data_IF_737741986889
#
_entry.id   IF_737741986889
#
_cell.length_a   1.000
_cell.length_b   1.000
_cell.length_c   1.000
_cell.angle_alpha   90.00
_cell.angle_beta   90.00
_cell.angle_gamma   90.00
#
_symmetry.space_group_name_H-M   'P 1'
#
loop_
_entity.id
_entity.type
_entity.pdbx_description
1 polymer ?
#
# COMPACT_ATOMS: atom_id res chain seq x y z
N UNK A 1 7.65 -11.45 32.73
CA UNK A 1 7.63 -13.35 32.85
C UNK A 1 8.26 -13.60 31.26
N UNK A 2 8.67 -14.60 31.37
CA UNK A 2 9.02 -15.43 30.17
C UNK A 2 7.82 -15.38 29.15
N UNK A 3 7.60 -15.84 28.04
CA UNK A 3 6.76 -15.77 26.95
C UNK A 3 6.90 -17.14 27.21
N UNK A 4 5.73 -17.68 27.48
CA UNK A 4 4.96 -19.38 26.95
C UNK A 4 4.34 -19.30 25.99
N UNK A 5 4.86 -21.06 25.05
CA UNK A 5 4.21 -20.85 23.78
C UNK A 5 3.84 -22.49 24.00
N UNK A 6 2.62 -22.71 22.67
CA UNK A 6 2.64 -23.70 22.99
C UNK A 6 3.12 -25.22 22.38
N UNK A 7 2.75 -26.38 22.46
CA UNK A 7 3.82 -27.64 22.24
C UNK A 7 3.03 -27.90 20.71
N UNK A 8 2.67 -27.64 20.36
CA UNK A 8 2.25 -28.08 19.04
C UNK A 8 2.76 -27.04 17.78
N UNK A 9 3.28 -28.01 16.94
CA UNK A 9 4.03 -27.57 16.40
C UNK A 9 3.41 -27.32 14.94
N UNK A 10 3.14 -26.39 13.89
CA UNK A 10 2.85 -26.07 12.58
C UNK A 10 3.71 -25.28 12.22
N UNK A 11 4.64 -26.51 11.11
CA UNK A 11 5.73 -26.28 10.22
C UNK A 11 5.41 -25.45 9.07
N UNK A 12 4.42 -25.51 8.79
CA UNK A 12 4.31 -24.49 7.24
C UNK A 12 2.46 -23.84 7.44
N UNK A 13 2.61 -22.68 8.05
CA UNK A 13 1.05 -21.98 8.26
C UNK A 13 0.58 -21.44 7.35
N UNK A 14 0.03 -21.80 6.73
CA UNK A 14 -1.13 -20.91 5.73
C UNK A 14 -2.11 -19.51 6.32
N UNK A 15 -1.01 -18.76 6.69
CA UNK A 15 -2.04 -17.60 7.14
C UNK A 15 -1.07 -16.43 6.48
N UNK A 16 -2.13 -15.20 6.62
CA UNK A 16 -1.82 -13.81 5.62
C UNK A 16 -2.51 -12.99 6.74
N UNK A 17 -1.03 -12.72 7.25
CA UNK A 17 -1.54 -11.11 8.14
C UNK A 17 -1.39 -10.05 7.67
N UNK A 18 -2.16 -9.02 7.53
CA UNK A 18 -2.32 -7.57 7.12
C UNK A 18 -1.94 -6.62 7.77
N UNK A 19 -0.68 -5.92 7.83
CA UNK A 19 -0.96 -4.68 8.41
C UNK A 19 -1.59 -3.59 8.33
N UNK A 20 -1.94 -3.01 8.91
CA UNK A 20 -3.00 -2.04 8.77
C UNK A 20 -2.55 -0.48 9.31
N UNK A 21 -2.33 0.64 8.39
CA UNK A 21 -1.90 1.92 9.45
C UNK A 21 -3.10 2.58 10.32
N UNK A 22 -2.98 3.09 11.35
CA UNK A 22 -4.08 3.45 12.31
C UNK A 22 -3.15 4.38 13.11
N UNK A 23 -3.82 5.65 12.93
CA UNK A 23 -3.25 6.58 13.37
C UNK A 23 -4.15 6.97 15.01
N UNK A 24 -4.74 6.17 15.74
CA UNK A 24 -5.15 6.39 16.90
C UNK A 24 -4.52 5.61 17.61
N UNK A 25 -3.60 4.17 17.33
CA UNK A 25 -2.79 3.70 18.17
C UNK A 25 -1.39 4.68 18.91
N UNK A 26 -1.05 3.92 20.15
CA UNK A 26 0.25 4.75 19.86
C UNK A 26 1.27 4.29 19.38
N UNK A 27 2.63 4.58 19.25
CA UNK A 27 4.05 4.56 18.48
C UNK A 27 4.19 2.64 19.20
N UNK A 28 4.35 2.23 19.84
CA UNK A 28 4.48 0.74 20.54
C UNK A 28 3.00 -0.35 20.15
N UNK A 29 1.87 0.42 19.11
CA UNK A 29 0.74 -0.63 19.31
C UNK A 29 0.65 -0.56 16.98
N UNK A 30 0.93 -2.15 17.29
CA UNK A 30 0.23 -2.36 15.26
C UNK A 30 -1.42 -2.74 15.30
N UNK A 31 -1.97 -2.53 14.22
CA UNK A 31 -2.97 -3.36 13.95
C UNK A 31 -2.59 -4.29 12.97
N UNK A 32 -2.90 -5.52 12.60
CA UNK A 32 -3.61 -6.57 11.77
C UNK A 32 -4.59 -6.78 11.46
N UNK A 33 -4.96 -7.22 10.30
CA UNK A 33 -6.20 -7.65 9.98
C UNK A 33 -5.41 -9.35 9.69
N UNK A 34 -6.27 -9.91 10.66
CA UNK A 34 -6.15 -11.56 10.93
C UNK A 34 -7.09 -12.68 10.01
N UNK A 35 -6.73 -13.55 9.89
CA UNK A 35 -7.85 -14.39 9.27
C UNK A 35 -8.83 -14.78 10.82
N UNK A 36 -9.70 -14.95 10.97
CA UNK A 36 -10.90 -15.20 11.61
C UNK A 36 -10.27 -16.31 12.80
N UNK A 37 -10.07 -17.29 12.29
CA UNK A 37 -9.74 -18.72 12.75
C UNK A 37 -8.64 -18.39 13.60
N UNK A 38 -7.59 -17.86 13.91
CA UNK A 38 -6.31 -17.22 14.85
C UNK A 38 -6.76 -17.07 15.90
N UNK A 39 -6.26 -17.50 16.85
CA UNK A 39 -6.29 -17.08 18.29
C UNK A 39 -5.48 -15.59 18.48
N UNK A 40 -5.27 -15.31 20.13
CA UNK A 40 -4.36 -14.22 20.56
C UNK A 40 -2.92 -14.75 20.35
N UNK A 41 -3.39 -16.20 21.26
CA UNK A 41 -2.17 -16.38 21.17
C UNK A 41 -0.93 -17.02 20.43
N UNK A 42 -1.89 -17.65 19.29
CA UNK A 42 -1.26 -17.81 17.93
C UNK A 42 -0.62 -16.64 17.10
N UNK A 43 -1.24 -15.21 17.20
CA UNK A 43 -0.68 -14.22 16.93
C UNK A 43 0.38 -13.85 17.27
N UNK A 44 0.97 -14.19 18.73
CA UNK A 44 1.81 -13.62 19.96
C UNK A 44 2.56 -14.68 19.39
N UNK A 45 3.02 -16.16 18.73
CA UNK A 45 3.67 -16.80 18.73
C UNK A 45 3.85 -17.07 17.24
N UNK A 46 3.35 -16.86 15.98
CA UNK A 46 3.46 -16.22 14.72
C UNK A 46 4.30 -15.09 14.31
N UNK A 47 4.01 -13.60 15.41
CA UNK A 47 4.86 -12.89 15.07
C UNK A 47 6.19 -12.82 15.84
N UNK A 48 6.29 -13.78 16.86
CA UNK A 48 7.59 -14.00 17.38
C UNK A 48 8.43 -15.00 16.57
N UNK A 49 7.86 -16.21 16.41
CA UNK A 49 8.72 -17.21 15.41
C UNK A 49 9.15 -16.21 14.17
N UNK A 50 8.12 -16.12 13.19
CA UNK A 50 8.32 -15.75 12.26
C UNK A 50 9.23 -14.15 11.56
N UNK A 51 8.64 -13.39 12.61
CA UNK A 51 8.80 -11.86 12.89
C UNK A 51 10.17 -11.67 13.51
N UNK A 52 10.23 -12.48 14.74
CA UNK A 52 10.87 -11.82 15.76
C UNK A 52 10.82 -10.81 16.81
N UNK A 53 9.37 -10.35 16.52
CA UNK A 53 8.84 -9.65 17.31
C UNK A 53 8.81 -9.46 18.88
N UNK A 54 9.09 -8.88 20.13
CA UNK A 54 9.08 -9.18 21.28
C UNK A 54 7.33 -8.88 21.46
N UNK A 55 6.61 -9.28 21.83
CA UNK A 55 4.87 -8.89 22.26
C UNK A 55 4.67 -8.99 23.04
N UNK A 56 4.33 -7.66 23.84
CA UNK A 56 3.39 -7.62 25.07
C UNK A 56 2.54 -7.92 25.38
N UNK A 57 1.30 -7.61 24.14
CA UNK A 57 -0.43 -7.74 24.42
C UNK A 57 -0.57 -7.70 23.44
N UNK A 58 -1.74 -8.96 23.12
CA UNK A 58 -2.69 -8.70 21.86
C UNK A 58 -4.08 -8.60 22.41
N UNK A 59 -4.94 -7.87 21.88
CA UNK A 59 -5.95 -7.52 21.75
C UNK A 59 -6.79 -7.57 20.51
N UNK A 60 -7.73 -8.30 20.35
CA UNK A 60 -8.59 -8.78 19.43
C UNK A 60 -10.18 -8.35 19.12
N UNK A 61 -10.67 -8.16 18.25
CA UNK A 61 -12.22 -7.71 17.74
C UNK A 61 -12.18 -8.01 16.93
N UNK A 62 -13.64 -8.93 16.67
CA UNK A 62 -14.16 -9.38 15.63
C UNK A 62 -15.51 -8.26 15.01
N UNK A 63 -15.15 -7.71 14.14
CA UNK A 63 -16.10 -6.39 13.13
C UNK A 63 -17.29 -7.40 12.22
N UNK A 64 -18.61 -7.15 12.47
CA UNK A 64 -19.55 -7.68 11.64
C UNK A 64 -19.18 -6.94 10.34
N UNK A 65 -19.61 -7.74 9.36
CA UNK A 65 -19.68 -7.34 7.67
C UNK A 65 -21.03 -6.61 7.72
N UNK A 66 -20.90 -5.53 6.71
CA UNK A 66 -21.77 -4.65 6.65
C UNK A 66 -22.99 -5.68 5.59
N UNK A 67 -24.39 -5.39 5.89
CA UNK A 67 -25.31 -5.16 5.34
C UNK A 67 -25.31 -4.35 3.91
N UNK A 68 -25.23 -5.18 3.16
CA UNK A 68 -25.45 -4.26 1.44
C UNK A 68 -26.34 -5.01 0.49
N UNK A 69 -27.45 -3.87 0.06
CA UNK A 69 -28.41 -4.55 -1.04
C UNK A 69 -27.28 -4.37 -2.88
N UNK A 70 -27.75 -5.79 -3.14
CA UNK A 70 -27.03 -6.10 -4.45
C UNK A 70 -27.90 -5.05 -5.38
N UNK A 71 -27.27 -4.39 -6.24
CA UNK A 71 -28.49 -3.38 -7.08
C UNK A 71 -28.64 -4.53 -7.98
N UNK A 72 -27.92 -4.94 -8.61
CA UNK A 72 -28.51 -5.57 -9.68
C UNK A 72 -29.44 -7.03 -9.24
N UNK A 73 -29.29 -7.68 -8.42
CA UNK A 73 -30.13 -9.36 -8.03
C UNK A 73 -31.35 -8.86 -7.04
N UNK A 74 -31.48 -7.40 -6.33
CA UNK A 74 -31.61 -6.93 -5.19
C UNK A 74 -31.75 -7.72 -3.98
N UNK A 75 -31.22 -8.60 -3.73
CA UNK A 75 -30.79 -9.44 -2.74
C UNK A 75 -29.88 -8.62 -1.51
N UNK A 76 -29.82 -9.16 -0.41
CA UNK A 76 -28.97 -8.39 0.54
C UNK A 76 -27.98 -9.36 0.65
N UNK A 77 -26.96 -8.66 0.83
CA UNK A 77 -25.50 -9.27 0.48
C UNK A 77 -25.21 -9.17 2.14
N UNK A 78 -23.96 -9.69 2.16
CA UNK A 78 -23.19 -8.88 3.75
C UNK A 78 -21.57 -9.49 3.25
N UNK A 79 -20.84 -8.10 3.75
CA UNK A 79 -19.39 -8.49 3.41
C UNK A 79 -18.80 -9.46 4.68
N UNK A 80 -17.59 -9.73 4.18
CA UNK A 80 -17.32 -11.11 4.95
C UNK A 80 -16.66 -10.30 6.55
N UNK A 81 -16.93 -10.87 7.89
CA UNK A 81 -16.22 -10.39 8.81
C UNK A 81 -14.72 -10.27 8.93
N UNK A 82 -14.42 -9.53 9.87
CA UNK A 82 -12.88 -9.02 9.50
C UNK A 82 -12.75 -9.17 10.90
N UNK A 83 -11.51 -9.94 11.16
CA UNK A 83 -10.75 -9.70 12.83
C UNK A 83 -9.58 -8.84 12.76
N UNK A 84 -9.73 -7.84 13.21
CA UNK A 84 -8.61 -6.90 14.00
C UNK A 84 -7.91 -7.47 15.04
N UNK A 85 -6.71 -7.43 15.18
CA UNK A 85 -5.15 -7.72 15.65
C UNK A 85 -4.94 -6.43 16.12
N UNK A 86 -4.80 -5.82 17.18
CA UNK A 86 -4.13 -4.70 18.12
C UNK A 86 -2.99 -5.23 19.15
N UNK A 87 -1.68 -5.01 18.47
CA UNK A 87 -0.33 -5.49 19.46
C UNK A 87 0.25 -4.93 19.44
N UNK A 88 0.17 -4.98 21.04
CA UNK A 88 1.24 -4.09 21.82
C UNK A 88 2.65 -4.88 21.45
N UNK A 89 3.80 -3.58 20.83
CA UNK A 89 5.20 -4.27 20.45
C UNK A 89 5.89 -3.48 22.03
N UNK A 90 7.47 -4.29 22.58
CA UNK A 90 8.27 -3.50 22.96
C UNK A 90 8.80 -2.22 22.37
N UNK A 91 9.51 -2.89 21.32
CA UNK A 91 10.04 -1.63 20.63
C UNK A 91 8.92 -0.75 19.79
N UNK A 92 9.08 0.60 19.78
CA UNK A 92 8.19 1.33 19.01
C UNK A 92 8.72 1.44 17.23
N UNK A 93 7.28 1.87 16.77
CA UNK A 93 7.24 1.48 15.09
C UNK A 93 6.31 2.43 14.83
N UNK A 94 6.63 3.37 13.62
CA UNK A 94 6.76 4.16 12.58
C UNK A 94 6.75 3.96 11.66
N UNK A 95 4.96 4.34 10.35
CA UNK A 95 5.22 3.93 9.26
C UNK A 95 5.60 5.00 8.38
N UNK A 96 6.00 4.20 7.09
CA UNK A 96 7.08 5.89 6.47
C UNK A 96 5.86 6.49 5.84
N UNK A 97 6.07 7.75 5.89
CA UNK A 97 5.10 8.43 5.16
C UNK A 97 4.64 8.06 3.87
N UNK A 98 3.66 8.70 3.69
CA UNK A 98 2.97 7.86 2.16
C UNK A 98 3.79 8.99 1.14
N UNK A 99 3.97 8.47 0.07
CA UNK A 99 5.02 8.94 -1.39
C UNK A 99 3.68 10.17 -1.51
N UNK A 100 3.78 11.41 -2.09
CA UNK A 100 3.01 11.87 -2.76
C UNK A 100 3.33 11.68 -4.10
N UNK A 101 2.23 10.67 -4.94
CA UNK A 101 2.07 10.05 -5.93
C UNK A 101 2.17 11.56 -6.95
N UNK A 102 1.70 12.13 -6.58
CA UNK A 102 1.41 13.76 -7.48
C UNK A 102 3.03 14.51 -7.55
N UNK A 103 3.50 14.24 -6.52
CA UNK A 103 5.18 15.16 -6.86
C UNK A 103 6.07 14.07 -6.79
N UNK A 104 6.36 12.97 -6.37
CA UNK A 104 7.42 11.60 -6.16
C UNK A 104 7.54 11.26 -7.97
N UNK A 105 6.47 10.50 -8.52
CA UNK A 105 6.34 10.01 -9.35
C UNK A 105 5.58 10.58 -10.57
N UNK A 106 5.05 11.85 -11.01
CA UNK A 106 4.31 12.29 -11.82
C UNK A 106 5.96 12.98 -12.08
N UNK A 107 6.29 12.76 -13.31
CA UNK A 107 7.35 12.98 -14.06
C UNK A 107 6.78 14.27 -14.97
N UNK A 108 7.20 15.59 -15.11
CA UNK A 108 6.48 16.75 -15.58
C UNK A 108 5.34 16.12 -16.93
N UNK A 109 5.63 14.87 -17.46
CA UNK A 109 4.72 14.75 -18.18
C UNK A 109 3.08 14.26 -18.14
N UNK A 110 2.92 13.74 -17.03
CA UNK A 110 1.80 13.95 -16.17
C UNK A 110 1.04 15.18 -15.98
N UNK A 111 1.90 15.83 -15.17
CA UNK A 111 1.78 17.20 -15.12
C UNK A 111 1.20 18.45 -16.15
N UNK A 112 1.98 17.84 -17.30
CA UNK A 112 1.99 18.56 -18.79
C UNK A 112 0.36 18.21 -19.20
N UNK A 113 -0.04 17.00 -19.05
CA UNK A 113 -1.16 16.27 -19.45
C UNK A 113 -2.36 16.55 -18.61
N UNK A 114 -2.27 16.78 -17.62
CA UNK A 114 -3.50 17.22 -16.21
C UNK A 114 -4.05 19.12 -16.83
N UNK A 115 -2.79 19.64 -16.92
CA UNK A 115 -3.10 20.94 -17.25
C UNK A 115 -3.61 21.19 -18.79
N UNK A 116 -3.22 20.56 -19.62
CA UNK A 116 -3.94 20.24 -21.09
C UNK A 116 -5.37 19.79 -20.73
N UNK A 117 -6.02 19.00 -20.32
CA UNK A 117 -7.17 18.33 -20.13
C UNK A 117 -8.05 19.41 -19.40
N UNK A 118 -7.42 19.88 -18.38
CA UNK A 118 -8.12 20.96 -17.39
C UNK A 118 -8.57 22.51 -18.20
N UNK A 119 -7.54 22.42 -19.26
CA UNK A 119 -7.56 23.96 -20.12
C UNK A 119 -8.43 23.43 -21.09
N UNK A 120 -8.82 22.13 -21.92
CA UNK A 120 -9.86 21.64 -22.72
C UNK A 120 -11.05 22.08 -21.84
N UNK A 121 -11.45 21.17 -20.44
CA UNK A 121 -12.86 21.46 -20.11
C UNK A 121 -13.40 23.07 -19.61
N UNK A 122 -12.27 23.80 -19.50
CA UNK A 122 -12.43 25.27 -19.69
C UNK A 122 -13.45 25.62 -20.98
N UNK A 123 -13.92 25.12 -21.82
CA UNK A 123 -14.55 25.42 -23.30
C UNK A 123 -13.70 26.01 -23.99
N UNK A 124 -13.63 27.26 -23.95
CA UNK A 124 -12.51 28.19 -24.62
C UNK A 124 -11.36 27.76 -24.76
N UNK A 125 -10.61 27.89 -26.28
CA UNK A 125 -9.60 28.12 -26.71
C UNK A 125 -8.51 28.91 -26.15
N UNK A 126 -7.91 28.61 -24.83
CA UNK A 126 -7.32 29.27 -23.92
C UNK A 126 -5.81 29.10 -24.64
N UNK A 127 -4.96 29.91 -24.97
CA UNK A 127 -3.13 30.16 -25.48
C UNK A 127 -2.74 29.59 -24.10
N UNK A 128 -2.08 28.08 -24.61
CA UNK A 128 -1.05 27.65 -23.56
C UNK A 128 -0.13 28.87 -22.73
N UNK A 129 -0.22 28.79 -21.22
CA UNK A 129 0.55 29.63 -20.26
C UNK A 129 2.06 29.38 -20.81
N UNK A 130 2.74 30.48 -20.14
CA UNK A 130 4.60 30.23 -20.39
C UNK A 130 4.56 28.97 -19.81
N UNK A 131 4.13 28.75 -18.40
CA UNK A 131 4.45 27.31 -17.84
C UNK A 131 4.12 26.19 -18.37
N UNK A 132 2.95 25.75 -19.28
CA UNK A 132 2.50 25.56 -19.80
C UNK A 132 3.52 24.84 -20.67
N UNK A 133 4.22 25.85 -21.77
CA UNK A 133 4.58 25.63 -22.74
C UNK A 133 6.34 24.98 -21.94
N UNK A 134 6.78 25.42 -20.98
CA UNK A 134 7.91 25.13 -20.48
C UNK A 134 7.65 23.43 -19.79
N UNK A 135 6.97 22.95 -19.41
CA UNK A 135 6.48 22.06 -18.91
C UNK A 135 6.28 20.87 -19.82
N UNK A 136 5.95 21.37 -21.75
CA UNK A 136 5.73 20.60 -22.45
C UNK A 136 7.26 20.52 -23.25
N UNK A 137 8.14 21.50 -23.01
CA UNK A 137 9.50 21.45 -23.38
C UNK A 137 10.61 20.10 -22.65
N UNK A 138 10.07 20.55 -21.51
CA UNK A 138 11.00 19.38 -20.26
C UNK A 138 10.18 18.10 -20.85
N UNK A 139 8.81 18.02 -21.14
CA UNK A 139 8.70 16.47 -21.29
C UNK A 139 9.49 16.13 -22.78
N UNK A 140 9.37 16.40 -23.72
CA UNK A 140 9.56 16.68 -25.15
C UNK A 140 11.45 16.12 -24.36
N UNK A 141 12.12 16.76 -24.13
CA UNK A 141 13.40 16.49 -23.99
C UNK A 141 13.88 15.08 -22.97
N UNK A 142 12.55 14.96 -22.08
CA UNK A 142 12.78 13.79 -21.30
C UNK A 142 12.02 12.26 -22.09
N UNK A 143 11.44 12.50 -23.06
CA UNK A 143 11.07 11.39 -24.16
C UNK A 143 12.50 11.65 -25.15
N UNK A 144 12.80 12.53 -25.74
CA UNK A 144 14.20 11.91 -26.19
C UNK A 144 15.52 11.54 -25.28
N UNK A 145 15.94 12.03 -24.07
CA UNK A 145 16.57 11.12 -23.41
C UNK A 145 16.34 9.63 -23.37
N UNK A 146 14.63 9.00 -23.14
CA UNK A 146 14.69 8.02 -23.20
C UNK A 146 14.95 6.81 -24.24
N UNK A 147 14.47 7.82 -25.00
CA UNK A 147 14.62 7.06 -26.26
C UNK A 147 16.26 7.25 -27.34
N UNK A 148 17.43 7.64 -26.77
CA UNK A 148 18.42 7.41 -26.84
C UNK A 148 19.39 6.32 -25.86
N UNK A 149 18.53 6.41 -24.43
CA UNK A 149 19.12 5.08 -23.29
C UNK A 149 18.50 4.62 -24.00
N UNK A 150 17.70 3.60 -24.59
CA UNK A 150 17.08 2.39 -24.90
C UNK A 150 17.48 2.20 -26.59
N UNK A 151 18.19 3.12 -27.45
CA UNK A 151 18.73 2.77 -28.33
C UNK A 151 20.40 2.03 -28.18
N UNK A 152 20.62 2.84 -27.08
CA UNK A 152 22.15 2.41 -26.56
C UNK A 152 22.13 1.09 -25.84
N UNK A 153 21.32 0.68 -24.94
CA UNK A 153 21.28 -0.42 -24.39
C UNK A 153 20.79 -1.58 -25.22
N UNK A 154 19.97 -1.30 -26.48
CA UNK A 154 20.32 -2.37 -27.80
C UNK A 154 21.25 -2.59 -28.50
N UNK A 155 21.84 -1.75 -28.86
CA UNK A 155 23.38 -1.70 -29.23
C UNK A 155 24.33 -2.85 -28.40
N UNK A 156 24.11 -2.49 -26.72
CA UNK A 156 25.19 -3.03 -26.33
C UNK A 156 24.93 -4.58 -25.70
N UNK A 157 23.35 -5.77 -26.00
CA UNK A 157 22.88 -6.09 -26.06
C UNK A 157 23.36 -7.30 -27.26
N UNK A 158 23.34 -6.45 -28.27
CA UNK A 158 23.61 -7.07 -29.62
C UNK A 158 25.63 -7.41 -30.19
N UNK A 159 25.87 -6.99 -29.05
CA UNK A 159 27.43 -7.06 -29.30
C UNK A 159 28.64 -8.18 -27.99
N UNK A 160 27.53 -8.86 -27.23
CA UNK A 160 27.64 -9.22 -25.93
C UNK A 160 27.01 -10.71 -26.30
N UNK A 161 27.20 -11.30 -27.72
CA UNK A 161 26.43 -12.69 -27.95
C UNK A 161 27.27 -13.49 -29.04
#
# INVERSE_FOLDING_TARGET
MAQRFGNFKVYFPNLVFKIIPDSRLGRNQAAFRVPLQVNKLDIKDYLTHIYNVTVTDVRTTVFPGKLSLNRFTGQQERSPRIKKAIVTIKEDFEYPKEVDVDKDFKGAQVEYQRKRRDNKLKGWRLRPTPALKELGQKVRESEKAKAGSKESDTKKNTQTS
#
